data_IF_119925710588
#
_entry.id   IF_119925710588
#
_cell.length_a   1.000
_cell.length_b   1.000
_cell.length_c   1.000
_cell.angle_alpha   90.00
_cell.angle_beta   90.00
_cell.angle_gamma   90.00
#
_symmetry.space_group_name_H-M   'P 1'
#
loop_
_entity.id
_entity.type
_entity.pdbx_description
1 polymer ?
#
# COMPACT_ATOMS: atom_id res chain seq x y z
N UNK A 1 8.55 -15.04 -43.68
CA UNK A 1 7.83 -15.09 -42.81
C UNK A 1 8.67 -14.91 -41.16
N UNK A 2 9.94 -14.42 -40.93
CA UNK A 2 11.08 -13.89 -39.68
C UNK A 2 10.68 -12.78 -39.25
N UNK A 3 9.85 -11.64 -39.95
CA UNK A 3 9.49 -10.40 -39.69
C UNK A 3 8.68 -9.84 -39.07
N UNK A 4 7.47 -10.71 -38.89
CA UNK A 4 5.95 -10.55 -38.15
C UNK A 4 6.40 -11.07 -37.02
N UNK A 5 6.83 -12.13 -36.58
CA UNK A 5 7.04 -12.56 -35.01
C UNK A 5 7.25 -11.63 -33.78
N UNK A 6 8.73 -10.73 -34.45
CA UNK A 6 9.35 -9.88 -33.43
C UNK A 6 8.07 -8.71 -32.93
N UNK A 7 7.14 -8.14 -34.46
CA UNK A 7 6.42 -6.85 -34.00
C UNK A 7 5.42 -7.10 -32.99
N UNK A 8 4.76 -8.61 -32.95
CA UNK A 8 3.64 -9.06 -32.04
C UNK A 8 4.50 -8.93 -30.36
N UNK A 9 5.62 -9.32 -30.31
CA UNK A 9 6.25 -9.36 -29.18
C UNK A 9 6.15 -7.49 -28.71
N UNK A 10 6.34 -7.42 -29.30
CA UNK A 10 6.54 -5.10 -28.38
C UNK A 10 5.43 -5.29 -28.58
N UNK A 11 4.62 -5.15 -29.02
CA UNK A 11 3.20 -4.90 -29.36
C UNK A 11 2.35 -5.00 -28.12
N UNK A 12 2.04 -6.31 -27.54
CA UNK A 12 2.34 -7.30 -26.31
C UNK A 12 2.48 -6.05 -24.99
N UNK A 13 3.88 -5.94 -25.01
CA UNK A 13 4.80 -4.98 -23.62
C UNK A 13 4.52 -3.52 -24.11
N UNK A 14 3.57 -3.20 -24.86
CA UNK A 14 3.22 -1.55 -24.90
C UNK A 14 1.70 -1.22 -24.52
N UNK A 15 0.69 -2.80 -24.25
CA UNK A 15 -0.64 -2.65 -23.93
C UNK A 15 -0.65 -3.01 -22.32
N UNK A 16 0.53 -3.31 -21.38
CA UNK A 16 0.41 -3.96 -20.32
C UNK A 16 0.27 -2.77 -19.24
N UNK A 17 0.38 -1.41 -19.95
CA UNK A 17 -0.14 -0.05 -19.16
C UNK A 17 -1.43 -0.41 -18.47
N UNK A 18 -2.07 -1.17 -17.77
CA UNK A 18 -2.76 -1.18 -17.05
C UNK A 18 -2.88 -0.16 -16.23
N UNK A 19 -4.50 1.27 -16.19
CA UNK A 19 -4.15 1.88 -15.72
C UNK A 19 -4.30 2.02 -14.09
N UNK A 20 -2.78 1.49 -13.69
CA UNK A 20 -3.11 1.32 -12.15
C UNK A 20 -3.39 2.50 -11.45
N UNK A 21 -4.93 2.04 -10.35
CA UNK A 21 -5.25 2.92 -9.78
C UNK A 21 -3.93 3.28 -8.75
N UNK A 22 -3.33 4.39 -8.29
CA UNK A 22 -2.90 4.43 -7.35
C UNK A 22 -3.46 5.86 -6.08
N UNK A 23 -3.66 5.36 -4.86
CA UNK A 23 -4.33 6.06 -3.87
C UNK A 23 -3.48 5.81 -2.34
N UNK A 24 -3.74 7.29 -2.06
CA UNK A 24 -3.06 6.73 -0.51
C UNK A 24 -4.45 6.45 0.91
N UNK A 25 -3.86 5.36 1.59
CA UNK A 25 -5.10 5.28 2.97
C UNK A 25 -4.11 4.39 4.03
N UNK A 26 -5.01 4.03 5.12
CA UNK A 26 -4.45 3.45 5.75
C UNK A 26 -4.96 2.30 6.16
N UNK A 27 -4.16 1.42 6.03
CA UNK A 27 -4.61 -0.09 6.38
C UNK A 27 -4.59 -0.77 7.41
N UNK A 28 -5.78 -0.87 7.71
CA UNK A 28 -6.70 -1.24 9.22
C UNK A 28 -6.62 -2.67 9.18
N UNK A 29 -6.23 -3.67 8.07
CA UNK A 29 -6.26 -4.73 8.05
C UNK A 29 -5.67 -5.59 7.26
N UNK A 30 -4.76 -6.98 7.60
CA UNK A 30 -3.82 -7.53 6.69
C UNK A 30 -4.00 -8.70 6.58
N UNK A 31 -5.05 -9.85 6.08
CA UNK A 31 -5.00 -11.16 6.61
C UNK A 31 -5.92 -12.02 5.31
N UNK A 32 -5.11 -12.95 5.51
CA UNK A 32 -6.11 -14.50 4.34
C UNK A 32 -5.43 -13.44 3.06
N UNK A 33 -4.69 -13.09 2.34
CA UNK A 33 -5.26 -11.94 1.27
C UNK A 33 -6.12 -11.14 0.58
N UNK A 34 -6.44 -10.30 1.79
CA UNK A 34 -7.05 -9.30 1.68
C UNK A 34 -6.47 -8.10 2.91
N UNK A 35 -7.02 -6.83 2.16
CA UNK A 35 -6.33 -5.74 2.83
C UNK A 35 -7.85 -4.90 3.33
N UNK A 36 -7.90 -4.62 4.26
CA UNK A 36 -8.86 -3.41 4.37
C UNK A 36 -8.42 -1.94 4.60
N UNK A 37 -8.41 -1.00 3.99
CA UNK A 37 -8.10 0.33 3.84
C UNK A 37 -8.95 1.35 3.87
N UNK A 38 -8.73 2.60 5.00
CA UNK A 38 -9.49 3.46 5.14
C UNK A 38 -8.83 4.21 4.14
N UNK A 39 -9.40 4.82 2.80
CA UNK A 39 -9.27 5.77 1.78
C UNK A 39 -9.00 7.02 2.72
N UNK A 40 -8.05 8.15 2.24
CA UNK A 40 -8.04 9.45 2.64
C UNK A 40 -7.98 10.32 1.34
N UNK A 41 -9.39 10.25 0.93
CA UNK A 41 -10.02 11.13 0.18
C UNK A 41 -9.79 12.61 0.71
N UNK A 42 -9.31 13.83 1.10
CA UNK A 42 -9.28 14.58 1.28
C UNK A 42 -10.58 15.17 2.18
N UNK A 43 -11.72 15.84 1.96
CA UNK A 43 -12.49 16.12 2.96
C UNK A 43 -13.77 15.15 3.40
N UNK A 44 -13.97 14.13 2.43
CA UNK A 44 -15.27 12.71 2.84
C UNK A 44 -14.79 12.10 3.94
N UNK A 45 -15.64 11.30 4.42
CA UNK A 45 -15.36 10.55 5.55
C UNK A 45 -15.09 9.55 5.18
N UNK A 46 -14.15 8.95 5.71
CA UNK A 46 -12.96 7.85 5.45
C UNK A 46 -13.49 6.84 5.25
N UNK A 47 -13.60 6.22 3.47
CA UNK A 47 -14.21 4.87 3.53
C UNK A 47 -13.12 3.99 3.95
N UNK A 48 -14.25 2.32 4.33
CA UNK A 48 -13.14 1.31 4.83
C UNK A 48 -13.69 0.49 3.52
N UNK A 49 -12.76 0.06 2.37
CA UNK A 49 -12.33 -0.42 1.05
C UNK A 49 -11.54 -1.89 1.56
N UNK A 50 -12.14 -2.70 1.07
CA UNK A 50 -11.62 -4.03 1.09
C UNK A 50 -10.95 -4.84 -0.24
N UNK A 51 -9.78 -5.19 -0.36
CA UNK A 51 -9.38 -4.80 -1.48
C UNK A 51 -8.47 -6.35 -1.31
N UNK A 52 -8.72 -7.10 -2.83
CA UNK A 52 -8.06 -8.12 -2.95
C UNK A 52 -6.37 -8.02 -2.71
N UNK A 53 -6.00 -8.78 -2.27
CA UNK A 53 -3.86 -8.92 -2.40
C UNK A 53 -3.55 -9.75 -3.46
N UNK A 54 -2.86 -9.73 -4.24
CA UNK A 54 -2.07 -10.00 -5.54
C UNK A 54 -1.39 -10.85 -4.63
N UNK A 55 -1.30 -12.39 -5.27
CA UNK A 55 0.25 -13.55 -4.34
C UNK A 55 1.14 -13.10 -4.90
N UNK A 56 1.53 -11.93 -5.52
CA UNK A 56 3.03 -11.65 -5.94
C UNK A 56 3.06 -9.99 -5.64
N UNK A 57 2.41 -9.47 -4.68
CA UNK A 57 1.82 -8.03 -4.19
C UNK A 57 3.21 -8.13 -3.99
N UNK A 58 4.12 -6.87 -4.44
CA UNK A 58 5.25 -6.22 -4.09
C UNK A 58 4.66 -5.20 -2.85
N UNK A 59 5.41 -5.49 -1.73
CA UNK A 59 5.80 -4.39 -0.61
C UNK A 59 7.00 -3.71 -0.70
N UNK A 60 6.71 -2.49 -0.79
CA UNK A 60 8.73 -1.95 -0.28
C UNK A 60 7.90 -0.55 0.46
N UNK A 61 9.26 -0.15 0.89
CA UNK A 61 9.08 1.60 1.94
C UNK A 61 8.57 2.27 0.95
N UNK A 62 7.77 3.39 1.65
CA UNK A 62 7.32 4.43 0.43
C UNK A 62 8.37 5.50 1.11
N UNK A 63 9.27 6.10 -0.06
CA UNK A 63 10.03 7.53 -0.01
C UNK A 63 8.96 8.69 -0.25
N UNK A 64 8.70 9.39 0.84
CA UNK A 64 8.21 10.90 0.69
C UNK A 64 8.73 11.53 -0.43
N UNK A 65 8.68 11.99 -1.55
CA UNK A 65 9.41 12.72 -2.20
C UNK A 65 8.46 14.01 -2.19
N UNK A 66 9.66 15.09 -1.41
CA UNK A 66 8.81 16.43 -1.47
C UNK A 66 8.61 17.10 -2.54
N UNK A 67 9.70 16.85 -3.62
CA UNK A 67 9.37 17.15 -4.61
C UNK A 67 8.20 17.27 -5.51
N UNK A 68 7.60 16.43 -5.26
CA UNK A 68 6.47 15.73 -6.01
C UNK A 68 5.57 15.98 -5.64
N UNK A 69 5.37 15.16 -3.90
CA UNK A 69 4.56 15.41 -2.60
C UNK A 69 4.02 13.48 -2.97
N UNK A 70 4.84 13.10 -4.18
CA UNK A 70 4.64 11.38 -3.91
C UNK A 70 5.18 10.31 -3.06
N UNK A 71 4.66 9.66 -2.39
CA UNK A 71 5.18 8.30 -2.28
C UNK A 71 5.70 7.54 -3.32
N UNK A 72 7.07 7.52 -3.50
CA UNK A 72 7.60 6.71 -4.37
C UNK A 72 8.36 5.17 -4.47
N UNK A 73 8.03 4.04 -4.25
CA UNK A 73 8.51 2.90 -4.26
C UNK A 73 10.39 3.10 -3.94
N UNK A 74 10.59 2.73 -2.60
CA UNK A 74 11.69 3.05 -2.23
C UNK A 74 12.15 1.40 -2.14
N UNK A 75 12.98 1.37 -0.49
CA UNK A 75 14.01 -0.20 -0.73
C UNK A 75 12.63 -1.10 -0.42
N UNK A 76 13.00 -2.63 -0.42
CA UNK A 76 12.29 -3.65 -0.06
C UNK A 76 11.93 -3.57 1.27
N UNK A 77 10.25 -4.00 1.87
CA UNK A 77 9.92 -4.06 2.88
C UNK A 77 10.51 -5.33 3.42
N UNK A 78 11.45 -5.36 4.57
CA UNK A 78 11.75 -6.18 5.27
C UNK A 78 11.02 -6.89 6.29
N UNK A 79 10.77 -8.06 5.82
CA UNK A 79 9.85 -8.95 6.37
C UNK A 79 8.90 -9.14 5.67
N UNK A 80 8.42 -8.55 4.19
CA UNK A 80 7.38 -8.92 3.18
C UNK A 80 5.78 -8.51 3.92
N UNK A 81 5.18 -9.34 3.43
CA UNK A 81 3.74 -9.73 3.82
C UNK A 81 3.49 -9.95 5.71
N UNK A 82 4.05 -10.99 6.10
CA UNK A 82 4.15 -11.26 7.67
C UNK A 82 4.61 -10.21 8.60
N UNK A 83 5.33 -9.23 8.50
CA UNK A 83 6.21 -7.79 8.97
C UNK A 83 4.97 -7.07 8.75
N UNK A 84 4.32 -6.76 7.21
CA UNK A 84 3.44 -5.83 7.14
C UNK A 84 2.02 -5.95 7.85
N UNK A 85 2.02 -7.22 7.91
CA UNK A 85 0.59 -7.92 8.53
C UNK A 85 0.63 -7.69 10.91
N UNK A 86 1.73 -8.04 11.10
CA UNK A 86 1.76 -8.18 12.20
C UNK A 86 1.65 -6.76 12.73
N UNK A 87 2.41 -5.37 12.25
CA UNK A 87 2.30 -4.07 12.37
C UNK A 87 1.37 -3.58 11.70
N UNK A 88 0.54 -3.84 10.68
CA UNK A 88 -1.18 -3.47 10.85
C UNK A 88 -1.70 -3.97 11.94
N UNK A 89 -1.58 -5.36 12.79
CA UNK A 89 -2.04 -5.53 14.35
C UNK A 89 -1.92 -4.82 15.31
N UNK A 90 -0.77 -4.54 15.11
CA UNK A 90 0.14 -4.14 16.97
C UNK A 90 -0.43 -2.55 16.38
N UNK A 91 -0.44 -1.85 15.14
CA UNK A 91 -1.50 -0.84 14.86
C UNK A 91 -2.79 -0.41 14.66
N UNK A 92 -3.37 -1.57 14.58
CA UNK A 92 -4.99 -1.70 14.75
C UNK A 92 -5.25 -1.53 16.39
N UNK A 93 -4.35 -2.16 17.03
CA UNK A 93 -4.52 -2.97 18.70
C UNK A 93 -4.08 -0.93 19.41
N UNK A 94 -3.03 -0.31 19.08
CA UNK A 94 -2.69 1.38 19.26
C UNK A 94 -3.59 1.68 19.13
N UNK A 95 -4.31 1.83 17.86
CA UNK A 95 -5.59 2.99 17.29
C UNK A 95 -6.62 2.30 18.54
N UNK A 96 -6.92 1.24 18.90
CA UNK A 96 -8.53 0.85 19.42
C UNK A 96 -7.79 1.63 20.68
N UNK A 97 -6.72 0.70 21.39
CA UNK A 97 -6.46 1.64 22.55
C UNK A 97 -6.30 3.71 23.11
N UNK A 98 -6.00 4.17 21.88
CA UNK A 98 -6.10 5.75 21.74
C UNK A 98 -7.44 6.09 21.96
N UNK A 99 -8.23 5.52 20.93
CA UNK A 99 -9.79 5.50 20.56
C UNK A 99 -10.29 5.87 22.42
N UNK A 100 -10.06 4.36 22.98
CA UNK A 100 -10.22 4.58 24.26
C UNK A 100 -10.34 5.51 24.80
N UNK A 101 -8.77 5.82 25.17
CA UNK A 101 -8.05 7.31 25.80
C UNK A 101 -9.13 8.62 25.49
N UNK A 102 -9.75 8.45 24.39
CA UNK A 102 -10.02 9.51 23.74
C UNK A 102 -9.41 10.81 22.91
N UNK A 103 -7.88 10.09 22.78
CA UNK A 103 -7.09 10.10 22.29
C UNK A 103 -7.33 10.97 20.77
N UNK A 104 -8.17 11.56 20.01
CA UNK A 104 -8.43 11.52 18.82
C UNK A 104 -7.36 12.69 17.93
N UNK A 105 -6.59 11.93 16.74
CA UNK A 105 -6.33 11.88 15.91
C UNK A 105 -4.72 11.15 16.08
N UNK A 106 -4.85 9.79 16.10
CA UNK A 106 -3.93 9.03 15.98
C UNK A 106 -4.21 8.08 14.80
N UNK A 107 -3.45 8.43 13.85
CA UNK A 107 -3.65 7.85 12.62
C UNK A 107 -4.49 6.29 12.49
N UNK A 108 -5.48 6.16 11.54
CA UNK A 108 -6.10 5.19 11.66
C UNK A 108 -5.71 4.13 11.31
N UNK A 109 -4.59 3.63 11.23
CA UNK A 109 -4.31 2.10 10.92
C UNK A 109 -2.43 2.98 10.10
N UNK A 110 -1.93 1.48 9.62
CA UNK A 110 -0.02 1.58 8.36
C UNK A 110 -0.71 2.41 7.62
N UNK A 111 -0.03 3.58 7.33
CA UNK A 111 -0.19 4.54 6.21
C UNK A 111 0.56 4.03 5.17
N UNK A 112 -0.06 3.97 3.59
CA UNK A 112 0.51 3.44 2.88
C UNK A 112 -0.04 3.59 1.34
N UNK A 113 0.98 4.03 0.64
CA UNK A 113 0.43 4.33 -0.72
C UNK A 113 -0.26 2.94 -1.49
N UNK A 114 -1.22 2.66 -1.76
CA UNK A 114 -1.58 1.33 -2.47
C UNK A 114 -1.93 1.08 -4.10
N UNK A 115 -1.53 0.46 -5.21
CA UNK A 115 -1.14 0.50 -6.49
C UNK A 115 -1.72 -1.05 -6.67
N UNK A 116 -3.01 -0.30 -7.44
CA UNK A 116 -4.21 -1.37 -7.91
C UNK A 116 -4.10 -1.46 -9.06
N UNK A 117 -4.26 -3.01 -9.51
CA UNK A 117 -4.62 -3.57 -11.32
C UNK A 117 -6.05 -3.79 -11.18
N UNK A 118 -6.84 -2.85 -11.73
CA UNK A 118 -8.34 -3.66 -11.44
C UNK A 118 -9.11 -3.82 -10.03
N UNK A 119 -9.33 -5.04 -9.88
CA UNK A 119 -9.82 -5.06 -8.31
C UNK A 119 -8.51 -5.91 -7.30
N UNK A 120 -7.52 -6.28 -7.89
CA UNK A 120 -6.61 -6.28 -7.21
C UNK A 120 -5.15 -5.82 -7.00
N UNK A 121 -4.69 -5.75 -5.74
CA UNK A 121 -3.30 -5.21 -5.24
C UNK A 121 -2.28 -5.37 -5.94
N UNK A 122 -1.43 -4.99 -6.23
CA UNK A 122 -0.26 -5.20 -7.08
C UNK A 122 0.82 -4.59 -6.09
N UNK A 123 0.99 -3.37 -5.91
CA UNK A 123 2.05 -2.32 -4.53
C UNK A 123 1.57 -2.15 -4.33
N UNK A 124 2.45 -2.11 -2.55
CA UNK A 124 1.75 -1.52 -1.29
C UNK A 124 3.51 -0.97 -0.99
N UNK A 125 3.24 0.45 -1.01
CA UNK A 125 4.26 1.35 -0.67
C UNK A 125 3.98 1.41 0.74
N UNK A 126 4.20 1.17 1.81
CA UNK A 126 4.16 1.49 3.56
C UNK A 126 4.91 2.44 3.75
N UNK A 127 4.29 3.63 4.21
CA UNK A 127 4.65 5.04 4.59
C UNK A 127 4.68 5.35 5.80
N UNK A 128 5.34 4.85 6.87
CA UNK A 128 5.30 5.05 8.21
C UNK A 128 5.51 3.36 8.92
N UNK A 129 6.08 3.12 9.90
CA UNK A 129 5.90 2.01 10.86
C UNK A 129 7.01 1.26 10.44
N UNK A 130 7.73 1.42 9.50
CA UNK A 130 8.97 1.02 9.33
C UNK A 130 10.14 0.50 10.00
N UNK A 131 10.48 2.10 10.48
CA UNK A 131 11.52 2.40 11.47
C UNK A 131 11.49 2.73 12.76
N UNK A 132 11.75 1.65 13.61
CA UNK A 132 11.93 1.84 15.26
C UNK A 132 13.13 3.20 14.43
N UNK A 133 12.63 4.38 15.57
CA UNK A 133 13.87 5.46 15.70
C UNK A 133 14.80 4.68 16.31
N UNK A 134 15.81 4.27 15.22
CA UNK A 134 17.70 4.13 15.74
C UNK A 134 18.08 5.54 16.72
N UNK A 135 18.05 5.40 18.06
CA UNK A 135 18.21 6.41 18.91
C UNK A 135 19.39 6.23 18.88
N UNK A 136 19.81 8.26 18.50
CA UNK A 136 21.59 8.48 18.19
C UNK A 136 21.73 9.57 19.22
#
# INVERSE_FOLDING_TARGET
>A
MRKFIAASLVLVMATAVAAADEFVGFITKFEDGKMSVKKSKGTEPPEEVTLKVADNVKIVRGKVNNATMKIEAGEAYEGGKEALAKQVKETAERVKKYIEEGKKGFGLGVFASIVTEGDKVTEIRVTGGGKKKQDK
#
